data_IF_182845277720
#
_entry.id   IF_182845277720
#
_cell.length_a   1.000
_cell.length_b   1.000
_cell.length_c   1.000
_cell.angle_alpha   90.00
_cell.angle_beta   90.00
_cell.angle_gamma   90.00
#
_symmetry.space_group_name_H-M   'P 1'
#
loop_
_entity.id
_entity.type
_entity.pdbx_description
1 polymer ?
#
# COMPACT_ATOMS: atom_id res chain seq x y z
N UNK A 1 -25.70 -6.03 -7.32
CA UNK A 1 -24.24 -6.09 -6.73
C UNK A 1 -23.53 -6.05 -5.68
N UNK A 2 -23.26 -7.05 -4.74
CA UNK A 2 -23.19 -6.84 -3.92
C UNK A 2 -21.80 -6.80 -3.21
N UNK A 3 -21.17 -5.91 -2.62
CA UNK A 3 -19.52 -5.97 -2.59
C UNK A 3 -18.94 -6.64 -1.18
N UNK A 4 -18.55 -7.95 -0.97
CA UNK A 4 -18.35 -8.33 -0.10
C UNK A 4 -17.40 -7.63 1.01
N UNK A 5 -15.86 -7.49 0.10
CA UNK A 5 -14.63 -6.49 1.31
C UNK A 5 -14.86 -5.43 0.51
N UNK A 6 -14.23 -4.71 1.09
CA UNK A 6 -13.65 -2.99 0.45
C UNK A 6 -12.66 -2.92 1.20
N UNK A 7 -11.48 -2.18 0.29
CA UNK A 7 -10.39 -1.79 0.73
C UNK A 7 -10.29 -0.63 -0.32
N UNK A 8 -9.89 0.65 1.23
CA UNK A 8 -9.53 1.74 0.63
C UNK A 8 -8.79 2.70 1.10
N UNK A 9 -7.79 3.31 0.34
CA UNK A 9 -6.75 3.97 0.79
C UNK A 9 -5.67 3.24 1.26
N UNK A 10 -5.54 1.90 0.91
CA UNK A 10 -4.46 1.22 1.81
C UNK A 10 -2.71 1.44 2.02
N UNK A 11 -2.58 1.50 2.63
CA UNK A 11 -1.06 1.67 2.35
C UNK A 11 -0.43 1.22 3.43
N UNK A 12 1.52 0.62 3.08
CA UNK A 12 1.73 -0.22 4.32
C UNK A 12 3.28 0.54 4.25
N UNK A 13 3.91 0.37 5.28
CA UNK A 13 5.22 1.09 5.78
C UNK A 13 5.48 0.21 6.39
N UNK A 14 7.09 -0.10 6.04
CA UNK A 14 8.02 -0.45 6.89
C UNK A 14 9.51 0.48 7.21
N UNK A 15 9.79 0.57 8.78
CA UNK A 15 10.95 0.76 9.27
C UNK A 15 10.69 1.25 10.60
N UNK A 16 11.82 1.76 11.22
CA UNK A 16 11.69 1.85 12.68
C UNK A 16 11.01 2.95 13.51
N UNK A 17 10.27 3.93 12.46
CA UNK A 17 9.08 5.04 12.97
C UNK A 17 8.29 5.16 12.03
N UNK A 18 7.19 4.34 11.54
CA UNK A 18 6.16 4.66 10.05
C UNK A 18 4.98 5.92 10.70
N UNK A 19 5.04 5.94 11.77
CA UNK A 19 3.86 7.12 12.29
C UNK A 19 4.23 8.42 12.07
N UNK A 20 5.62 8.54 12.45
CA UNK A 20 6.54 9.86 12.02
C UNK A 20 6.51 10.32 10.49
N UNK A 21 6.49 9.14 9.53
CA UNK A 21 6.46 9.06 8.05
C UNK A 21 4.57 9.72 7.54
N UNK A 22 4.16 8.66 7.91
CA UNK A 22 1.93 9.56 7.75
C UNK A 22 2.19 10.86 7.82
N UNK A 23 2.55 11.40 8.67
CA UNK A 23 2.33 13.30 8.30
C UNK A 23 3.46 13.41 7.66
N UNK A 24 4.36 12.95 6.99
CA UNK A 24 5.14 14.06 5.87
C UNK A 24 4.47 12.85 4.44
N UNK A 25 3.75 11.99 4.42
CA UNK A 25 3.60 11.40 3.50
C UNK A 25 2.02 12.50 2.55
N UNK A 26 1.43 13.51 3.46
CA UNK A 26 0.59 14.09 2.58
C UNK A 26 1.04 15.00 1.35
N UNK A 27 2.33 15.26 1.05
CA UNK A 27 2.85 16.22 0.42
C UNK A 27 3.66 15.98 -0.96
N UNK A 28 4.21 14.60 -1.04
CA UNK A 28 5.18 13.27 -1.96
C UNK A 28 4.82 11.86 -1.88
N UNK A 29 4.26 11.85 -2.66
CA UNK A 29 3.82 9.93 -2.90
C UNK A 29 5.12 9.70 -3.86
N UNK A 30 6.04 9.86 -4.32
CA UNK A 30 7.36 9.14 -5.41
C UNK A 30 8.67 9.09 -5.15
N UNK A 31 9.39 8.15 -4.08
CA UNK A 31 10.69 7.45 -4.51
C UNK A 31 11.47 8.30 -3.12
N UNK A 32 11.36 9.45 -2.95
CA UNK A 32 12.74 10.19 -1.88
C UNK A 32 12.64 9.60 -0.08
N UNK A 33 11.69 9.07 -0.16
CA UNK A 33 11.31 8.39 1.16
C UNK A 33 11.89 7.59 1.48
N UNK A 34 12.57 6.47 0.94
CA UNK A 34 13.65 5.34 0.61
C UNK A 34 14.73 5.93 1.45
N UNK A 35 15.29 6.87 0.67
CA UNK A 35 16.78 7.62 0.62
C UNK A 35 16.79 8.07 1.75
N UNK A 36 15.75 9.38 1.92
CA UNK A 36 15.92 10.05 2.80
C UNK A 36 15.91 9.39 4.84
N UNK A 37 14.40 8.80 4.84
CA UNK A 37 14.37 8.13 6.13
C UNK A 37 14.33 6.64 6.33
N UNK A 38 15.03 6.10 5.68
CA UNK A 38 15.55 4.34 5.81
C UNK A 38 13.85 3.79 5.67
N UNK A 39 13.25 4.38 5.03
CA UNK A 39 12.03 3.94 5.22
C UNK A 39 11.02 3.22 4.13
N UNK A 40 10.53 2.13 3.91
CA UNK A 40 10.16 1.68 2.61
C UNK A 40 8.42 1.87 2.46
N UNK A 41 7.99 2.21 1.36
CA UNK A 41 6.75 2.10 1.12
C UNK A 41 6.73 0.67 0.40
N UNK A 42 5.56 -0.03 0.80
CA UNK A 42 5.67 -1.42 0.47
C UNK A 42 4.25 -1.43 -0.52
N UNK A 43 3.13 -0.73 0.18
CA UNK A 43 2.18 -0.69 -0.71
C UNK A 43 1.39 0.70 -0.54
N UNK A 44 0.96 1.27 -2.17
CA UNK A 44 1.03 2.67 -1.96
C UNK A 44 -0.91 2.95 -2.62
N UNK A 45 -1.68 3.16 -2.01
CA UNK A 45 -3.02 3.81 -2.27
C UNK A 45 -3.85 2.62 -2.94
N UNK A 46 -3.63 1.35 -2.56
CA UNK A 46 -5.03 0.33 -2.69
C UNK A 46 -6.28 0.20 -2.52
N UNK A 47 -6.69 0.39 -3.55
CA UNK A 47 -8.21 0.46 -3.82
C UNK A 47 -8.64 -0.67 -4.64
N UNK A 48 -9.71 -1.55 -3.38
CA UNK A 48 -10.30 -3.06 -4.30
C UNK A 48 -11.41 -3.28 -3.60
N UNK A 49 -12.54 -3.34 -4.22
CA UNK A 49 -13.60 -4.25 -4.71
C UNK A 49 -13.82 -5.57 -4.62
N UNK A 50 -14.20 -6.23 -4.10
CA UNK A 50 -14.48 -8.07 -4.07
C UNK A 50 -15.39 -8.08 -3.93
N UNK A 51 -16.16 -8.63 -4.63
CA UNK A 51 -17.46 -9.32 -4.49
C UNK A 51 -17.61 -10.41 -4.44
N UNK A 52 -19.10 -11.09 -3.61
CA UNK A 52 -18.78 -12.46 -3.24
C UNK A 52 -19.02 -13.50 -4.47
N UNK A 53 -18.22 -14.62 -4.23
CA UNK A 53 -18.27 -15.74 -4.95
C UNK A 53 -17.00 -15.45 -6.25
N UNK A 54 -16.28 -14.56 -6.06
CA UNK A 54 -15.41 -13.87 -7.66
C UNK A 54 -13.84 -14.42 -6.44
N UNK A 55 -12.79 -14.61 -7.38
CA UNK A 55 -11.67 -14.84 -7.20
C UNK A 55 -10.47 -13.97 -7.75
N UNK A 56 -10.31 -13.11 -6.94
CA UNK A 56 -8.73 -12.15 -7.38
C UNK A 56 -8.12 -12.87 -7.05
N UNK A 57 -6.55 -12.61 -8.20
CA UNK A 57 -5.73 -12.38 -8.30
C UNK A 57 -5.03 -11.69 -8.74
N UNK A 58 -3.71 -11.82 -7.43
CA UNK A 58 -3.00 -10.11 -7.38
C UNK A 58 -1.83 -10.73 -7.81
N UNK A 59 -1.27 -10.28 -9.34
CA UNK A 59 -0.08 -10.32 -9.81
C UNK A 59 1.14 -8.89 -9.83
N UNK A 60 2.24 -9.30 -9.90
CA UNK A 60 3.64 -8.16 -9.93
C UNK A 60 4.36 -8.68 -9.63
N UNK A 61 5.47 -8.05 -10.30
CA UNK A 61 7.00 -7.92 -10.12
C UNK A 61 7.54 -7.84 -9.11
N UNK A 62 8.81 -8.91 -8.88
CA UNK A 62 9.49 -8.85 -8.18
C UNK A 62 9.98 -7.78 -7.05
N UNK A 63 9.81 -7.22 -5.61
CA UNK A 63 9.91 -5.98 -5.10
C UNK A 63 8.45 -5.29 -5.44
N UNK A 64 7.08 -5.46 -5.82
CA UNK A 64 5.96 -4.49 -5.95
C UNK A 64 5.33 -4.82 -4.85
N UNK A 65 5.33 -5.55 -3.47
CA UNK A 65 4.47 -5.53 -2.37
C UNK A 65 3.54 -6.40 -2.15
N UNK A 66 3.12 -7.35 -3.64
CA UNK A 66 2.21 -8.03 -3.71
C UNK A 66 2.34 -9.13 -2.28
N UNK A 67 3.42 -9.30 -1.73
CA UNK A 67 3.17 -10.40 -0.87
C UNK A 67 3.25 -9.79 0.55
N UNK A 68 3.41 -8.61 0.77
CA UNK A 68 3.25 -8.07 2.25
C UNK A 68 1.68 -7.71 2.69
#
# INVERSE_FOLDING_TARGET
>A
MTKKISIKSLYKIFGKDPKRLWNMFKMDWKRPVLEKHNHVLGLSDINLDIEDKSIQVVMGLSGSGNLL
#
